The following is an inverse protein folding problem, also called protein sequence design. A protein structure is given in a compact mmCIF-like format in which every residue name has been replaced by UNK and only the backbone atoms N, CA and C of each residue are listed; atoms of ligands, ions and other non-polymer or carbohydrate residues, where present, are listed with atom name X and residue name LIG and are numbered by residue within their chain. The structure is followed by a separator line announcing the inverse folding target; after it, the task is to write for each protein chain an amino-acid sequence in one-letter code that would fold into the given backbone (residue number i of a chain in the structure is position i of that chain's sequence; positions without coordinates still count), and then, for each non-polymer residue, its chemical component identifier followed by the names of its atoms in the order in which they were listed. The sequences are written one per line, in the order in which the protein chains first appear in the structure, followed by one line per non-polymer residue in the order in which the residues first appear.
data_IF_554859331617
#
_entry.id   IF_554859331617
#
_cell.length_a   1.000
_cell.length_b   1.000
_cell.length_c   1.000
_cell.angle_alpha   90.00
_cell.angle_beta   90.00
_cell.angle_gamma   90.00
#
_symmetry.space_group_name_H-M   'P 1'
#
loop_
_entity.id
_entity.type
_entity.pdbx_description
1 polymer ?
#
# COMPACT_ATOMS: atom_id res chain seq x y z
N UNK A 1 12.98 -4.40 -0.46
CA UNK A 1 12.30 -3.67 0.42
C UNK A 1 11.78 -4.19 1.21
N UNK A 2 12.41 -4.79 2.26
CA UNK A 2 11.49 -5.70 2.92
C UNK A 2 11.16 -4.59 4.81
N UNK A 3 10.19 -5.08 5.33
CA UNK A 3 9.25 -4.12 5.70
C UNK A 3 9.37 -3.05 5.52
N UNK A 4 9.14 -2.62 4.59
CA UNK A 4 9.05 -0.79 4.11
C UNK A 4 7.49 -0.61 4.15
N UNK A 5 7.21 0.63 4.78
CA UNK A 5 5.84 0.53 4.01
C UNK A 5 6.25 1.18 2.79
N UNK A 6 5.15 1.51 1.79
CA UNK A 6 5.31 2.22 0.46
C UNK A 6 3.87 2.77 0.24
N UNK A 7 4.58 4.12 0.42
CA UNK A 7 3.29 5.25 0.52
C UNK A 7 3.07 6.06 -1.06
N UNK A 8 2.12 6.07 -1.60
CA UNK A 8 2.25 7.06 -2.96
C UNK A 8 0.65 7.82 -3.43
N UNK A 9 0.50 8.93 -3.77
CA UNK A 9 -0.41 9.67 -3.83
C UNK A 9 -1.82 8.96 -4.61
N UNK A 10 -1.00 8.67 -5.81
CA UNK A 10 -2.38 7.67 -6.80
C UNK A 10 -2.03 6.53 -7.30
N UNK A 11 -2.92 5.74 -6.53
CA UNK A 11 -2.81 3.95 -6.97
C UNK A 11 -3.52 3.79 -7.93
N UNK A 12 -3.63 4.84 -9.14
CA UNK A 12 -4.37 4.56 -10.55
C UNK A 12 -3.43 3.48 -11.07
N UNK A 13 -4.41 2.54 -11.38
CA UNK A 13 -4.51 0.89 -12.06
C UNK A 13 -3.60 1.12 -13.61
N UNK A 14 -2.48 1.25 -13.10
CA UNK A 14 -1.20 0.55 -14.65
C UNK A 14 -1.65 -0.93 -14.37
N UNK A 15 -2.31 -1.57 -15.13
CA UNK A 15 -2.49 -3.42 -14.98
C UNK A 15 -1.04 -3.79 -14.59
N UNK A 16 0.05 -3.34 -14.77
CA UNK A 16 1.25 -3.71 -14.67
C UNK A 16 1.64 -3.45 -13.25
N UNK A 17 0.84 -2.76 -12.50
CA UNK A 17 0.86 -2.21 -10.39
C UNK A 17 0.65 -3.21 -9.92
N UNK A 18 -0.67 -4.06 -10.27
CA UNK A 18 -1.07 -4.96 -9.31
C UNK A 18 -0.20 -6.37 -9.89
N UNK A 19 -0.08 -6.64 -10.95
CA UNK A 19 1.09 -7.26 -11.31
C UNK A 19 2.62 -7.57 -10.58
N UNK A 20 2.77 -6.02 -10.57
CA UNK A 20 4.55 -5.93 -9.68
C UNK A 20 3.90 -6.85 -8.57
N UNK A 21 3.04 -6.02 -7.48
CA UNK A 21 2.63 -6.22 -5.99
C UNK A 21 2.67 -7.95 -5.77
N UNK A 22 1.77 -8.22 -6.69
CA UNK A 22 2.11 -9.96 -7.11
C UNK A 22 3.07 -10.40 -7.10
N UNK A 23 3.82 -10.26 -7.71
CA UNK A 23 5.32 -10.78 -8.37
C UNK A 23 6.21 -10.59 -6.32
N UNK A 24 6.49 -9.14 -6.20
CA UNK A 24 7.38 -8.91 -4.94
C UNK A 24 6.87 -9.74 -4.25
N UNK A 25 5.64 -9.99 -3.40
CA UNK A 25 5.06 -10.86 -2.70
C UNK A 25 6.00 -12.50 -3.02
N UNK A 26 5.27 -12.97 -4.33
CA UNK A 26 6.03 -14.41 -4.71
C UNK A 26 7.49 -14.24 -4.82
N UNK A 27 8.51 -12.95 -4.92
CA UNK A 27 9.80 -13.07 -4.10
C UNK A 27 10.17 -13.06 -2.40
N UNK A 28 9.12 -13.06 -1.60
CA UNK A 28 9.43 -12.68 -0.75
C UNK A 28 10.06 -10.99 0.07
N UNK A 29 10.00 -10.57 -0.95
CA UNK A 29 10.29 -8.88 -0.56
C UNK A 29 9.57 -7.71 -1.27
N UNK A 30 8.60 -7.91 -0.89
CA UNK A 30 6.96 -7.14 -0.94
C UNK A 30 7.34 -6.14 0.59
N UNK A 31 6.46 -4.90 0.73
CA UNK A 31 6.34 -4.43 1.77
C UNK A 31 5.18 -4.49 2.65
N UNK A 32 5.91 -4.65 3.57
CA UNK A 32 4.39 -4.57 4.60
C UNK A 32 3.28 -4.53 4.64
N UNK A 33 3.11 -3.13 4.09
CA UNK A 33 1.86 -2.50 4.06
C UNK A 33 1.80 -1.33 2.93
N UNK A 34 0.42 -0.94 2.06
CA UNK A 34 0.52 0.05 1.26
C UNK A 34 0.19 1.40 1.85
N UNK A 35 -0.16 2.35 1.16
CA UNK A 35 -0.64 3.41 1.65
C UNK A 35 -0.85 4.28 0.96
N UNK A 36 -2.25 4.55 0.04
CA UNK A 36 -2.57 5.83 -0.79
C UNK A 36 -3.52 6.61 -0.77
N UNK A 37 -3.66 7.44 -1.38
CA UNK A 37 -4.97 8.86 -1.16
C UNK A 37 -5.71 8.23 -2.10
N UNK A 38 -5.61 7.68 -3.02
CA UNK A 38 -6.46 6.85 -4.18
C UNK A 38 -6.40 5.88 -4.88
N UNK A 39 -7.18 4.63 -4.42
CA UNK A 39 -7.03 3.00 -5.15
C UNK A 39 -8.16 2.55 -5.98
N UNK A 40 -7.34 2.28 -7.32
CA UNK A 40 -8.23 1.69 -7.84
C UNK A 40 -8.64 0.10 -7.79
N UNK A 41 -10.01 -0.45 -8.12
CA UNK A 41 -10.47 -1.74 -7.90
C UNK A 41 -9.15 -2.86 -8.50
N UNK A 42 -8.58 -3.07 -9.57
CA UNK A 42 -7.46 -3.55 -9.85
C UNK A 42 -6.67 -3.61 -9.11
N UNK A 43 -5.87 -2.30 -8.01
CA UNK A 43 -4.55 -2.59 -7.01
C UNK A 43 -5.49 -2.94 -6.11
N UNK A 44 -6.21 -2.76 -5.25
CA UNK A 44 -7.55 -3.18 -4.25
C UNK A 44 -7.10 -4.71 -4.41
N UNK A 45 -7.74 -5.35 -5.67
CA UNK A 45 -7.62 -6.53 -5.62
C UNK A 45 -6.43 -7.16 -5.82
N UNK A 46 -5.60 -6.88 -6.17
CA UNK A 46 -4.08 -7.46 -6.01
C UNK A 46 -3.43 -7.93 -4.84
N UNK A 47 -3.58 -6.43 -3.97
CA UNK A 47 -3.17 -6.31 -2.88
C UNK A 47 -4.09 -7.17 -2.02
N UNK A 48 -5.00 -7.65 -2.05
CA UNK A 48 -5.73 -8.52 -1.28
C UNK A 48 -5.33 -10.14 -1.68
N UNK A 49 -5.14 -10.26 -3.23
CA UNK A 49 -4.59 -11.64 -3.61
C UNK A 49 -3.17 -11.63 -3.12
N UNK A 50 -2.44 -11.03 -2.71
CA UNK A 50 -1.01 -10.45 -2.56
C UNK A 50 -0.95 -10.89 -1.35
N UNK A 51 -2.18 -10.57 0.17
CA UNK A 51 -2.10 -10.83 1.22
C UNK A 51 -1.18 -9.36 2.04
N UNK A 52 -1.07 -7.94 1.49
CA UNK A 52 -0.36 -7.21 1.42
C UNK A 52 -1.54 -5.95 1.68
N UNK A 53 -1.70 -5.57 3.08
CA UNK A 53 -2.64 -4.53 3.92
C UNK A 53 -2.48 -3.55 3.06
N UNK A 54 -3.66 -2.97 2.54
CA UNK A 54 -3.61 -1.40 1.70
C UNK A 54 -4.90 -0.95 2.38
N UNK A 55 -4.04 0.56 2.82
CA UNK A 55 -4.93 1.15 3.43
C UNK A 55 -5.10 2.85 2.87
N UNK A 56 -6.57 3.62 2.38
CA UNK A 56 -6.57 4.67 1.90
C UNK A 56 -6.58 5.61 2.91
N UNK A 57 -5.48 6.36 2.96
CA UNK A 57 -5.17 7.97 3.46
C UNK A 57 -6.24 8.85 3.06
N UNK A 58 -6.68 9.45 4.21
CA UNK A 58 -7.60 11.18 3.78
C UNK A 58 -6.17 11.85 3.51
N UNK A 59 -6.52 13.02 2.81
CA UNK A 59 -5.75 14.31 1.97
C UNK A 59 -4.59 14.26 3.49
N UNK A 60 -5.25 14.84 4.41
CA UNK A 60 -4.73 15.51 5.70
C UNK A 60 -3.75 14.42 6.43
N UNK A 61 -4.21 13.08 6.56
CA UNK A 61 -3.29 11.81 7.10
C UNK A 61 -2.06 11.99 6.06
N UNK A 62 -2.39 11.85 4.46
CA UNK A 62 -0.86 12.22 3.76
C UNK A 62 -0.16 12.83 3.52
N UNK A 63 -0.54 14.22 4.16
CA UNK A 63 0.29 15.44 4.30
C UNK A 63 1.01 15.18 5.65
N UNK A 64 0.40 14.45 6.58
CA UNK A 64 1.50 14.01 8.11
C UNK A 64 2.27 13.23 7.72
N UNK A 65 2.36 12.43 6.48
CA UNK A 65 2.88 10.75 6.29
C UNK A 65 4.32 11.72 5.67
N UNK A 66 5.64 11.01 6.41
CA UNK A 66 6.92 11.93 6.10
C UNK A 66 8.11 10.15 5.96
N UNK A 67 8.74 10.14 4.62
CA UNK A 67 9.48 9.54 4.60
C UNK A 67 10.71 9.32 5.57
N UNK A 68 10.89 8.06 6.14
CA UNK A 68 12.12 7.67 7.40
C UNK A 68 11.15 7.67 9.31
N UNK A 69 9.70 7.98 8.99
CA UNK A 69 8.75 8.03 10.22
C UNK A 69 8.12 6.34 10.06
N UNK A 70 8.45 6.01 12.16
CA UNK A 70 7.71 5.24 12.26
C UNK A 70 6.41 4.95 12.65
N UNK A 71 5.73 4.02 11.69
CA UNK A 71 3.82 4.47 11.37
C UNK A 71 3.61 3.11 11.71
N UNK A 72 2.55 3.19 12.30
CA UNK A 72 1.85 2.19 12.74
C UNK A 72 0.67 1.74 12.31
N UNK A 73 -0.27 1.00 11.22
CA UNK A 73 -1.27 0.87 10.56
C UNK A 73 -1.72 -0.17 11.33
N UNK A 74 -2.88 0.38 11.10
CA UNK A 74 -4.42 -0.92 12.00
C UNK A 74 -5.18 -0.83 10.30
N UNK A 75 -4.84 -2.39 9.93
CA UNK A 75 -5.35 -2.23 9.10
C UNK A 75 -7.15 -3.32 9.41
N UNK A 76 -7.28 -3.83 10.39
CA UNK A 76 -8.49 -3.73 11.32
C UNK A 76 -9.66 -2.67 11.21
N UNK A 77 -9.36 -1.39 11.78
CA UNK A 77 -9.87 -0.10 12.30
C UNK A 77 -9.85 0.53 10.96
N UNK A 78 -8.54 0.31 9.68
CA UNK A 78 -8.94 1.19 8.73
C UNK A 78 -8.34 2.44 8.94
N UNK A 79 -7.29 2.66 10.24
CA UNK A 79 -7.07 3.84 10.56
C UNK A 79 -5.14 3.94 10.38
N UNK A 80 -5.14 5.04 9.96
CA UNK A 80 -3.01 5.55 10.57
C UNK A 80 -2.76 5.83 11.30
#
# INVERSE_FOLDING_TARGET
MKDSILVFPNGIGSSVGAYTIYSIKSHNSGPAAMICKKVDLTVASGCALANIPLVVASEQEYEKLQSGQDLILDTASGSL
#
